data_IF_444075087458
#
_entry.id   IF_444075087458
#
_cell.length_a   1.000
_cell.length_b   1.000
_cell.length_c   1.000
_cell.angle_alpha   90.00
_cell.angle_beta   90.00
_cell.angle_gamma   90.00
#
_symmetry.space_group_name_H-M   'P 1'
#
loop_
_entity.id
_entity.type
_entity.pdbx_description
1 polymer ?
#
# COMPACT_ATOMS: atom_id res chain seq x y z
N UNK A 1 -19.51 3.48 39.52
CA UNK A 1 -18.94 2.51 38.23
C UNK A 1 -19.28 2.86 36.57
N UNK A 2 -18.67 3.36 35.92
CA UNK A 2 -18.77 4.00 34.81
C UNK A 2 -18.46 2.39 33.79
N UNK A 3 -18.57 1.41 33.16
CA UNK A 3 -18.29 1.07 32.25
C UNK A 3 -18.22 1.55 30.79
N UNK A 4 -16.94 1.48 30.64
CA UNK A 4 -16.23 1.69 29.17
C UNK A 4 -16.72 0.98 28.26
N UNK A 5 -17.32 0.64 27.14
CA UNK A 5 -17.55 0.16 26.35
C UNK A 5 -16.45 0.33 25.35
N UNK A 6 -15.14 -0.49 25.34
CA UNK A 6 -14.44 0.28 24.87
C UNK A 6 -14.67 -0.60 23.11
N UNK A 7 -15.24 0.09 22.20
CA UNK A 7 -15.56 -0.41 20.89
C UNK A 7 -13.94 -0.63 20.14
N UNK A 8 -13.87 -1.85 19.56
CA UNK A 8 -12.33 -2.05 19.02
C UNK A 8 -12.82 -2.12 17.48
N UNK A 9 -12.52 -1.10 16.93
CA UNK A 9 -12.56 -0.91 14.99
C UNK A 9 -11.36 -1.56 14.49
N UNK A 10 -11.42 -2.66 13.65
CA UNK A 10 -10.31 -3.86 13.09
C UNK A 10 -10.74 -3.27 11.61
N UNK A 11 -9.08 -2.80 11.06
CA UNK A 11 -9.14 -2.84 9.70
C UNK A 11 -8.08 -3.84 9.21
N UNK A 12 -8.73 -4.59 7.95
CA UNK A 12 -7.38 -5.78 7.45
C UNK A 12 -7.90 -5.71 6.26
N UNK A 13 -6.49 -5.32 5.53
CA UNK A 13 -6.09 -5.04 3.67
C UNK A 13 -4.87 -6.56 3.57
N UNK A 14 -4.98 -7.51 2.87
CA UNK A 14 -3.90 -8.86 2.51
C UNK A 14 -3.21 -7.73 1.08
N UNK A 15 -2.09 -7.73 1.35
CA UNK A 15 -1.01 -7.58 -0.15
C UNK A 15 -0.27 -9.28 -0.38
N UNK A 16 -0.55 -9.41 -1.71
CA UNK A 16 -0.28 -10.70 -2.35
C UNK A 16 0.95 -10.51 -3.52
N UNK A 17 2.09 -11.39 -3.43
CA UNK A 17 2.61 -11.51 -4.49
C UNK A 17 1.70 -13.20 -5.24
N UNK A 18 1.20 -13.04 -6.96
CA UNK A 18 0.26 -13.71 -6.95
C UNK A 18 0.93 -14.64 -7.84
N UNK A 19 0.90 -16.02 -7.69
CA UNK A 19 1.05 -17.38 -8.66
C UNK A 19 0.24 -17.20 -9.87
N UNK A 20 0.75 -17.26 -10.94
CA UNK A 20 0.25 -17.14 -12.24
C UNK A 20 -1.08 -18.64 -12.65
N UNK A 21 -1.99 -18.12 -13.19
CA UNK A 21 -2.68 -18.95 -14.05
C UNK A 21 -2.61 -19.52 -15.53
N UNK A 22 -2.87 -20.69 -15.92
CA UNK A 22 -2.68 -20.99 -17.35
C UNK A 22 -3.88 -20.23 -18.06
N UNK A 23 -3.25 -19.23 -19.02
CA UNK A 23 -4.34 -18.51 -20.15
C UNK A 23 -4.36 -19.77 -21.32
N UNK A 24 -5.74 -19.78 -21.93
CA UNK A 24 -5.83 -20.73 -22.68
C UNK A 24 -5.88 -19.50 -24.34
N UNK A 25 -5.15 -19.44 -24.92
CA UNK A 25 -4.33 -18.69 -26.21
C UNK A 25 -5.75 -18.74 -27.24
N UNK A 26 -6.25 -17.16 -27.03
CA UNK A 26 -7.20 -16.82 -28.49
C UNK A 26 -6.18 -15.97 -29.25
N UNK A 27 -6.28 -16.51 -30.30
CA UNK A 27 -5.56 -16.47 -31.54
C UNK A 27 -6.04 -14.77 -32.29
N UNK A 28 -5.90 -13.65 -32.25
CA UNK A 28 -6.14 -12.45 -32.90
C UNK A 28 -4.73 -11.80 -33.83
N UNK A 29 -4.86 -11.39 -34.58
CA UNK A 29 -3.86 -10.60 -35.23
C UNK A 29 -3.74 -9.24 -34.94
N UNK A 30 -2.09 -9.29 -34.13
CA UNK A 30 -1.49 -7.59 -34.10
C UNK A 30 -1.39 -6.38 -35.21
N UNK A 31 -1.78 -5.37 -35.04
CA UNK A 31 -1.28 -4.18 -35.80
C UNK A 31 0.11 -3.60 -35.65
N UNK A 32 1.15 -3.73 -36.38
CA UNK A 32 2.48 -2.96 -35.90
C UNK A 32 2.98 -2.54 -35.03
N UNK A 33 3.91 -3.20 -34.01
CA UNK A 33 4.34 -2.38 -33.36
C UNK A 33 4.99 -0.88 -32.86
N UNK A 34 4.48 -0.38 -32.07
CA UNK A 34 5.59 0.65 -32.27
C UNK A 34 6.43 0.34 -30.79
N UNK A 35 8.06 1.30 -31.26
CA UNK A 35 8.90 0.68 -30.01
C UNK A 35 8.73 1.76 -28.97
N UNK A 36 8.73 1.25 -27.81
CA UNK A 36 8.98 1.15 -26.70
C UNK A 36 9.31 2.75 -26.07
N UNK A 37 9.12 3.85 -25.53
CA UNK A 37 9.67 4.66 -25.26
C UNK A 37 10.99 4.20 -24.03
N UNK A 38 12.13 5.19 -24.14
CA UNK A 38 13.32 4.83 -23.57
C UNK A 38 12.80 4.98 -21.83
N UNK A 39 13.10 4.41 -21.24
CA UNK A 39 13.10 4.64 -19.62
C UNK A 39 12.95 5.88 -19.09
N UNK A 40 12.41 6.65 -18.39
CA UNK A 40 11.92 7.75 -17.72
C UNK A 40 12.61 7.64 -16.78
N UNK A 41 13.78 8.53 -16.87
CA UNK A 41 14.94 9.05 -15.59
C UNK A 41 14.20 8.85 -14.30
N UNK A 42 14.31 8.18 -13.77
CA UNK A 42 13.96 8.27 -12.13
C UNK A 42 14.12 9.70 -11.41
N UNK A 43 13.08 10.12 -11.30
CA UNK A 43 12.77 11.64 -10.87
C UNK A 43 13.83 11.53 -9.60
N UNK A 44 15.04 11.90 -9.54
CA UNK A 44 15.92 11.86 -7.87
C UNK A 44 15.86 13.29 -7.82
N UNK A 45 14.86 14.18 -7.58
CA UNK A 45 14.82 15.84 -7.06
C UNK A 45 14.39 15.58 -5.46
N UNK A 46 14.19 13.87 -4.62
CA UNK A 46 14.27 14.31 -3.63
C UNK A 46 15.44 14.19 -3.12
N UNK A 47 16.69 14.81 -3.04
CA UNK A 47 17.51 14.57 -2.33
C UNK A 47 17.66 14.70 -0.89
N UNK A 48 17.67 13.56 0.19
CA UNK A 48 17.70 13.56 1.68
C UNK A 48 18.75 14.54 1.81
N UNK A 49 18.73 15.62 2.02
CA UNK A 49 19.55 16.70 2.75
C UNK A 49 18.94 17.01 4.64
N UNK A 50 19.53 16.12 4.94
CA UNK A 50 19.10 15.53 6.68
C UNK A 50 20.40 15.04 7.37
N UNK A 51 21.41 15.05 7.53
CA UNK A 51 22.46 14.16 8.65
C UNK A 51 21.65 14.12 10.02
N UNK A 52 20.36 13.12 9.76
CA UNK A 52 20.20 12.66 11.40
C UNK A 52 20.66 10.89 11.74
N UNK A 53 21.87 10.71 12.58
CA UNK A 53 21.96 9.43 12.77
C UNK A 53 20.70 8.82 12.65
N UNK A 54 20.88 8.09 11.15
CA UNK A 54 20.16 6.62 10.84
C UNK A 54 20.05 5.85 11.73
N UNK A 55 18.81 5.35 12.16
CA UNK A 55 18.52 4.02 12.59
C UNK A 55 17.85 2.97 11.48
N UNK A 56 18.68 2.01 11.10
CA UNK A 56 18.17 1.08 10.84
C UNK A 56 16.93 0.93 10.41
N UNK A 57 16.60 0.95 9.10
CA UNK A 57 14.80 0.23 8.96
C UNK A 57 15.07 -0.95 9.13
N UNK A 58 13.74 -1.49 9.52
CA UNK A 58 12.74 -2.75 10.17
C UNK A 58 12.74 -3.60 9.50
N UNK A 59 13.51 -4.72 8.71
CA UNK A 59 13.31 -5.98 7.95
C UNK A 59 12.85 -7.15 8.74
N UNK A 60 11.47 -7.40 8.28
CA UNK A 60 11.10 -8.76 8.21
C UNK A 60 11.02 -9.29 7.56
N UNK A 61 11.50 -10.02 7.24
CA UNK A 61 11.79 -11.46 5.34
C UNK A 61 10.91 -12.74 5.97
N UNK A 62 10.43 -13.81 5.00
CA UNK A 62 10.82 -15.15 4.79
C UNK A 62 10.95 -15.28 3.57
N UNK A 63 11.03 -16.87 3.02
CA UNK A 63 11.64 -17.23 1.84
C UNK A 63 11.17 -16.52 0.82
N UNK A 64 9.57 -16.24 0.43
CA UNK A 64 8.85 -15.41 -0.40
C UNK A 64 9.27 -13.87 -0.70
N UNK A 65 8.70 -13.68 0.52
CA UNK A 65 8.58 -11.69 0.82
C UNK A 65 9.41 -11.43 1.82
N UNK A 66 9.79 -9.79 2.15
CA UNK A 66 10.15 -9.19 3.26
C UNK A 66 9.70 -7.71 2.79
N UNK A 67 9.26 -7.52 4.17
CA UNK A 67 8.78 -6.32 4.85
C UNK A 67 9.64 -5.34 5.70
N UNK A 68 9.89 -3.91 5.39
CA UNK A 68 10.68 -3.10 5.16
C UNK A 68 9.91 -1.51 5.80
N UNK A 69 10.40 -1.61 7.26
CA UNK A 69 9.14 -0.89 8.21
C UNK A 69 10.49 0.61 8.46
N UNK A 70 9.89 1.90 8.12
CA UNK A 70 10.93 2.89 8.55
C UNK A 70 11.03 3.43 10.07
N UNK A 71 12.23 3.32 10.08
CA UNK A 71 12.28 3.81 11.75
C UNK A 71 13.12 5.14 12.19
N UNK A 72 13.19 6.20 11.08
CA UNK A 72 14.09 7.54 11.00
C UNK A 72 12.23 7.90 11.52
N UNK A 73 13.04 9.00 12.17
CA UNK A 73 12.28 10.21 12.89
C UNK A 73 11.41 10.97 11.50
N UNK A 74 11.61 11.10 10.58
CA UNK A 74 10.78 11.42 9.63
C UNK A 74 10.07 10.11 9.10
N UNK A 75 9.11 10.16 8.31
CA UNK A 75 8.38 9.05 7.57
C UNK A 75 8.18 7.50 8.45
N UNK A 76 8.46 8.15 9.81
CA UNK A 76 8.33 6.61 10.83
C UNK A 76 6.98 5.51 10.21
N UNK A 77 7.22 4.24 10.92
CA UNK A 77 5.97 3.45 10.28
C UNK A 77 5.76 3.34 8.84
N UNK A 78 6.24 4.00 7.77
CA UNK A 78 5.41 3.60 6.19
C UNK A 78 6.49 2.61 6.12
N UNK A 79 5.91 1.94 5.17
CA UNK A 79 6.40 0.15 4.81
C UNK A 79 6.26 0.08 3.17
N UNK A 80 7.44 -0.87 3.03
CA UNK A 80 7.39 -1.64 1.79
C UNK A 80 7.67 -2.96 1.76
N UNK A 81 7.36 -3.73 0.84
CA UNK A 81 6.96 -5.04 0.60
C UNK A 81 8.06 -5.02 -0.80
N UNK A 82 8.72 -5.88 -0.69
CA UNK A 82 9.40 -6.89 -1.70
C UNK A 82 9.57 -8.42 -1.80
N UNK A 83 9.58 -8.51 -3.23
CA UNK A 83 10.26 -10.41 -2.97
C UNK A 83 11.20 -10.48 -2.60
N UNK A 84 11.61 -11.82 -2.09
CA UNK A 84 12.59 -12.21 -2.08
C UNK A 84 13.00 -13.60 -2.87
N UNK A 85 12.59 -14.84 -2.92
CA UNK A 85 12.52 -15.43 -3.98
C UNK A 85 11.22 -14.88 -4.82
N UNK A 86 9.81 -14.62 -4.37
CA UNK A 86 8.53 -14.54 -5.40
C UNK A 86 8.17 -15.79 -5.50
N UNK A 87 7.75 -15.76 -6.78
CA UNK A 87 7.13 -17.53 -7.54
C UNK A 87 8.60 -18.17 -7.23
N UNK A 88 8.47 -19.34 -6.92
CA UNK A 88 9.42 -20.05 -6.78
C UNK A 88 9.91 -20.91 -8.42
N UNK A 89 8.53 -20.53 -9.18
CA UNK A 89 8.41 -20.99 -10.56
C UNK A 89 8.94 -20.04 -11.73
N UNK A 90 9.14 -18.87 -11.27
CA UNK A 90 9.54 -17.74 -11.48
C UNK A 90 10.94 -16.42 -10.97
N UNK A 91 12.01 -16.95 -11.99
CA UNK A 91 13.42 -16.78 -11.18
C UNK A 91 13.27 -14.94 -11.59
N UNK A 92 12.59 -14.94 -12.62
CA UNK A 92 12.62 -12.58 -12.72
C UNK A 92 12.23 -12.06 -11.94
N UNK A 93 11.02 -12.83 -10.58
CA UNK A 93 10.48 -11.90 -10.09
C UNK A 93 11.44 -12.37 -8.22
N UNK A 94 12.34 -12.55 -8.25
CA UNK A 94 13.62 -12.82 -7.11
C UNK A 94 14.05 -11.37 -7.09
N UNK A 95 13.81 -10.56 -5.55
CA UNK A 95 14.61 -9.34 -4.72
C UNK A 95 13.52 -8.24 -5.88
N UNK A 96 12.33 -7.81 -6.20
CA UNK A 96 12.01 -7.15 -6.73
C UNK A 96 11.04 -6.45 -6.03
N UNK A 97 10.35 -5.08 -6.54
CA UNK A 97 9.58 -4.17 -5.76
C UNK A 97 8.40 -4.59 -5.80
N UNK A 98 7.10 -4.59 -4.70
CA UNK A 98 6.05 -4.75 -5.05
C UNK A 98 5.37 -3.49 -4.95
N UNK A 99 5.81 -2.37 -3.68
CA UNK A 99 5.62 -1.42 -3.92
C UNK A 99 6.80 0.09 -3.77
N UNK A 100 6.79 1.28 -3.98
CA UNK A 100 7.63 2.18 -4.19
C UNK A 100 8.36 2.26 -2.53
N UNK A 101 9.55 2.86 -2.77
CA UNK A 101 10.34 3.28 -1.72
C UNK A 101 11.59 2.11 -1.37
N UNK A 102 11.70 0.84 -2.04
CA UNK A 102 12.67 -0.21 -1.59
C UNK A 102 13.17 -0.46 -0.39
N UNK A 103 13.75 0.73 0.01
CA UNK A 103 14.81 0.55 1.17
C UNK A 103 14.70 1.32 2.58
N UNK A 104 14.04 2.58 1.85
CA UNK A 104 13.74 3.42 2.66
C UNK A 104 12.45 4.01 1.87
N UNK A 105 11.21 2.96 3.07
CA UNK A 105 10.06 3.85 2.53
C UNK A 105 9.52 5.02 2.56
N UNK A 106 8.31 5.44 1.93
CA UNK A 106 7.94 6.90 2.29
C UNK A 106 6.61 7.16 1.35
N UNK A 107 6.87 6.52 0.26
CA UNK A 107 5.12 6.83 -0.26
C UNK A 107 4.05 6.33 -0.52
N UNK A 108 4.00 5.16 0.14
CA UNK A 108 3.16 4.57 0.71
C UNK A 108 2.40 4.76 2.41
N UNK A 109 1.76 5.35 2.64
CA UNK A 109 1.12 6.15 3.90
C UNK A 109 -0.68 5.57 3.87
N UNK A 110 -0.69 5.47 5.20
CA UNK A 110 -2.09 5.70 6.05
C UNK A 110 -2.56 6.66 6.45
N UNK A 111 -3.55 7.63 6.19
CA UNK A 111 -4.56 8.42 6.73
C UNK A 111 -5.52 7.83 7.39
N UNK A 112 -5.75 8.62 8.93
CA UNK A 112 -7.05 7.97 10.31
C UNK A 112 -7.79 9.43 10.03
N UNK A 113 -8.75 9.40 9.95
CA UNK A 113 -9.86 10.62 10.16
C UNK A 113 -10.56 9.98 11.26
N UNK A 114 -10.30 10.57 12.15
CA UNK A 114 -11.09 11.00 13.78
C UNK A 114 -11.55 12.32 13.64
N UNK A 115 -13.04 12.58 14.07
CA UNK A 115 -14.21 13.62 14.08
C UNK A 115 -14.02 14.56 13.54
N UNK A 116 -13.50 14.27 12.00
CA UNK A 116 -13.47 15.03 11.06
C UNK A 116 -11.79 15.36 10.59
N UNK A 117 -11.11 15.41 11.27
CA UNK A 117 -9.69 15.64 11.64
C UNK A 117 -8.84 14.52 10.89
N UNK A 118 -7.92 14.95 9.97
CA UNK A 118 -7.25 13.93 9.26
C UNK A 118 -5.46 14.05 9.94
N UNK A 119 -5.37 12.52 10.09
CA UNK A 119 -4.00 12.35 10.73
C UNK A 119 -3.49 11.69 9.98
N UNK A 120 -1.80 11.71 9.60
CA UNK A 120 -1.10 10.78 8.89
C UNK A 120 -0.62 9.96 9.89
N UNK A 121 -0.50 8.56 9.99
CA UNK A 121 -0.04 7.03 10.63
C UNK A 121 1.39 7.34 10.28
N UNK A 122 1.93 7.27 11.69
CA UNK A 122 3.40 7.19 11.83
C UNK A 122 4.10 8.84 11.98
N UNK A 123 5.35 9.00 11.66
CA UNK A 123 5.98 9.71 12.34
C UNK A 123 5.92 11.15 11.00
N UNK A 124 6.15 12.11 11.53
CA UNK A 124 6.62 13.75 10.29
C UNK A 124 7.08 13.25 9.32
N UNK A 125 6.84 14.21 8.45
CA UNK A 125 7.64 13.82 6.90
C UNK A 125 7.60 15.55 6.69
N UNK A 126 8.88 15.67 5.63
CA UNK A 126 8.82 16.56 5.11
C UNK A 126 8.52 16.49 3.26
N UNK A 127 8.16 15.48 2.91
CA UNK A 127 8.38 14.67 1.54
C UNK A 127 6.48 14.87 0.99
N UNK A 128 6.84 15.00 0.24
CA UNK A 128 5.18 15.32 -0.25
C UNK A 128 3.91 14.16 0.11
N UNK A 129 4.10 12.61 -0.04
CA UNK A 129 3.22 12.01 0.69
C UNK A 129 3.29 12.27 2.13
N UNK A 130 1.90 12.86 2.64
CA UNK A 130 1.12 13.38 3.75
C UNK A 130 2.07 14.60 4.72
N UNK A 131 2.67 15.64 3.79
CA UNK A 131 3.70 16.67 4.23
C UNK A 131 2.74 17.79 4.86
N UNK A 132 1.43 17.76 4.56
CA UNK A 132 0.37 18.85 5.29
C UNK A 132 -0.72 18.16 6.15
N UNK A 133 -0.76 17.06 6.52
CA UNK A 133 -1.12 16.39 7.26
C UNK A 133 -1.30 16.53 8.75
N UNK A 134 -2.23 15.83 9.97
CA UNK A 134 -2.08 16.30 10.87
C UNK A 134 -1.21 14.73 12.02
N UNK A 135 -0.53 15.34 12.72
CA UNK A 135 0.43 13.84 12.87
C UNK A 135 -0.01 13.49 14.51
N UNK A 136 0.51 12.61 14.68
CA UNK A 136 -0.12 12.01 16.58
C UNK A 136 1.28 11.62 17.27
N UNK A 137 1.10 11.05 18.24
CA UNK A 137 2.15 10.80 18.80
C UNK A 137 2.56 9.71 19.23
N UNK A 138 3.66 9.29 18.73
CA UNK A 138 4.42 8.14 18.61
C UNK A 138 4.36 7.50 20.12
N UNK A 139 3.71 6.38 20.39
CA UNK A 139 3.45 5.42 21.92
C UNK A 139 5.01 4.25 21.40
N UNK A 140 4.69 3.77 20.45
CA UNK A 140 5.54 2.26 20.18
C UNK A 140 6.18 2.80 19.02
N UNK A 141 7.52 2.43 18.91
CA UNK A 141 8.15 2.86 17.22
C UNK A 141 8.17 1.35 16.92
N UNK A 142 8.55 1.35 15.34
CA UNK A 142 8.33 0.08 14.96
C UNK A 142 9.37 -1.12 15.54
N UNK A 143 8.85 -2.12 15.49
CA UNK A 143 9.45 -3.10 16.15
C UNK A 143 8.97 -4.25 15.97
N UNK A 144 9.93 -5.19 16.21
CA UNK A 144 9.45 -6.50 15.71
C UNK A 144 8.79 -7.33 17.16
N UNK A 145 7.38 -7.87 16.91
CA UNK A 145 6.96 -8.63 17.91
C UNK A 145 6.46 -9.80 17.30
N UNK A 146 7.13 -11.31 18.01
CA UNK A 146 7.06 -12.32 17.12
C UNK A 146 7.38 -12.10 15.54
N UNK A 147 6.18 -12.81 14.75
CA UNK A 147 6.54 -12.58 13.47
C UNK A 147 5.73 -11.83 13.00
N UNK A 148 6.12 -10.53 13.26
CA UNK A 148 4.95 -9.22 13.44
C UNK A 148 5.79 -8.14 13.32
N UNK A 149 5.79 -7.10 12.76
CA UNK A 149 6.07 -5.78 12.96
C UNK A 149 4.77 -4.81 13.96
N UNK A 150 5.11 -4.36 14.47
CA UNK A 150 3.92 -3.28 16.05
C UNK A 150 4.15 -1.98 15.50
N UNK A 151 3.47 -1.37 14.98
CA UNK A 151 3.62 0.62 15.72
C UNK A 151 2.60 0.77 16.46
N UNK A 152 2.26 1.74 17.12
CA UNK A 152 1.54 2.32 18.16
C UNK A 152 1.59 3.82 17.86
N UNK A 153 0.28 4.62 17.85
CA UNK A 153 0.04 6.11 17.69
C UNK A 153 -0.90 5.94 18.09
N UNK A 154 -0.58 7.32 19.16
CA UNK A 154 -2.00 8.22 19.86
C UNK A 154 -2.70 9.56 18.64
N UNK A 155 -4.10 9.35 18.66
CA UNK A 155 -4.12 10.60 17.70
C UNK A 155 -5.60 11.13 18.20
N UNK A 156 -6.10 12.07 18.46
CA UNK A 156 -7.91 11.95 17.98
C UNK A 156 -8.53 11.77 19.55
N UNK A 157 -7.96 11.07 20.80
CA UNK A 157 -8.52 10.44 21.25
C UNK A 157 -8.35 9.11 21.20
N UNK A 158 -8.32 8.44 20.16
CA UNK A 158 -7.62 7.19 20.21
C UNK A 158 -6.19 6.66 20.01
N UNK A 159 -6.24 5.17 20.12
CA UNK A 159 -4.74 4.87 19.95
C UNK A 159 -5.07 3.40 18.58
N UNK A 160 -4.13 3.93 17.30
CA UNK A 160 -4.05 3.01 16.47
C UNK A 160 -2.32 2.07 16.25
N UNK A 161 -2.96 0.94 16.53
CA UNK A 161 -1.59 0.02 16.34
C UNK A 161 -2.17 -0.47 14.60
N UNK A 162 -0.79 -0.36 13.84
CA UNK A 162 -0.24 -1.25 12.88
C UNK A 162 0.31 -2.22 13.26
N UNK A 163 -0.43 -3.49 12.79
CA UNK A 163 0.41 -4.78 12.75
C UNK A 163 0.58 -5.71 11.21
N UNK A 164 1.69 -5.31 10.99
CA UNK A 164 2.28 -6.13 9.43
C UNK A 164 3.07 -7.58 9.81
N UNK A 165 2.13 -8.71 9.42
CA UNK A 165 2.43 -9.95 9.80
C UNK A 165 2.38 -10.64 7.83
N UNK A 166 2.76 -12.00 8.24
CA UNK A 166 3.03 -12.71 7.18
C UNK A 166 1.74 -13.42 7.08
N UNK A 167 0.97 -13.82 5.83
CA UNK A 167 -0.03 -14.63 5.78
C UNK A 167 0.07 -15.87 4.64
N UNK A 168 -0.93 -16.75 4.66
CA UNK A 168 -0.84 -17.32 3.29
C UNK A 168 -1.46 -16.79 2.62
N UNK A 169 -1.29 -16.79 1.14
CA UNK A 169 -2.41 -16.15 -0.09
C UNK A 169 -3.22 -17.11 -0.37
N UNK A 170 -4.39 -16.80 -0.52
CA UNK A 170 -5.75 -17.23 -0.81
C UNK A 170 -5.56 -18.57 -1.78
N UNK A 171 -4.64 -18.43 -2.54
CA UNK A 171 -4.46 -19.31 -3.70
C UNK A 171 -4.26 -20.81 -3.37
N UNK A 172 -2.55 -20.82 -3.04
CA UNK A 172 -1.47 -21.34 -2.70
C UNK A 172 -1.34 -21.74 -1.51
N UNK A 173 -2.06 -20.70 -0.26
CA UNK A 173 -1.27 -20.72 0.93
C UNK A 173 -0.02 -20.76 1.33
N UNK A 174 0.69 -20.23 0.38
CA UNK A 174 2.19 -19.82 0.60
C UNK A 174 2.23 -18.29 1.70
N UNK A 175 3.10 -18.63 2.31
CA UNK A 175 3.71 -17.16 2.85
C UNK A 175 4.01 -15.96 2.25
N UNK A 176 3.29 -15.77 1.00
CA UNK A 176 4.07 -14.74 -0.12
C UNK A 176 3.35 -13.65 -0.06
N UNK A 177 2.15 -13.39 1.00
CA UNK A 177 1.64 -11.87 1.29
C UNK A 177 2.02 -11.91 2.58
N UNK A 178 1.80 -10.12 2.89
CA UNK A 178 1.60 -9.48 3.65
C UNK A 178 0.06 -9.09 4.46
N UNK A 179 0.09 -9.38 5.34
CA UNK A 179 -1.58 -8.85 5.44
C UNK A 179 -1.30 -8.00 7.13
N UNK A 180 -1.59 -6.10 6.55
CA UNK A 180 -1.76 -5.13 7.10
C UNK A 180 -3.17 -5.31 8.07
N UNK A 181 -3.34 -4.81 9.44
CA UNK A 181 -3.87 -4.86 10.40
C UNK A 181 -4.12 -3.90 10.95
N UNK A 182 -5.13 -3.16 11.33
CA UNK A 182 -4.90 -1.56 11.81
C UNK A 182 -5.98 -1.92 12.85
N UNK A 183 -5.48 -1.67 14.34
CA UNK A 183 -6.54 -1.62 15.28
C UNK A 183 -6.71 -0.50 15.91
N UNK A 184 -8.41 0.27 16.05
CA UNK A 184 -7.98 1.30 16.87
C UNK A 184 -9.03 1.41 17.99
N UNK A 185 -8.21 1.55 18.99
CA UNK A 185 -8.89 1.80 20.61
C UNK A 185 -9.47 3.08 20.77
N UNK A 186 -10.62 3.03 20.98
CA UNK A 186 -10.87 4.40 21.83
C UNK A 186 -10.10 4.04 23.52
N UNK A 187 -9.96 5.68 23.36
CA UNK A 187 -8.82 5.65 24.90
C UNK A 187 -9.84 6.92 25.96
N UNK A 188 -10.76 7.62 25.34
CA UNK A 188 -11.23 8.54 25.80
C UNK A 188 -12.99 8.01 26.30
N UNK A 189 -13.62 8.41 27.17
CA UNK A 189 -15.29 8.62 27.21
C UNK A 189 -15.81 9.17 26.10
N UNK A 190 -15.65 9.74 25.26
CA UNK A 190 -16.34 10.27 23.80
C UNK A 190 -16.88 9.03 22.94
N UNK A 191 -17.43 9.17 22.41
CA UNK A 191 -18.31 8.70 21.07
C UNK A 191 -17.00 9.17 20.10
N UNK A 192 -16.39 8.39 19.37
CA UNK A 192 -15.66 9.04 18.03
C UNK A 192 -16.09 8.30 16.78
N UNK A 193 -16.24 9.04 15.85
CA UNK A 193 -16.23 8.91 14.30
C UNK A 193 -15.17 8.24 13.65
N UNK A 194 -14.41 7.16 13.50
CA UNK A 194 -13.73 6.87 12.57
C UNK A 194 -13.54 6.23 11.59
N UNK A 195 -12.34 6.73 10.61
CA UNK A 195 -12.65 6.38 9.44
C UNK A 195 -10.50 6.10 8.61
N UNK A 196 -10.99 4.86 8.25
CA UNK A 196 -8.90 4.83 7.93
C UNK A 196 -9.27 4.71 6.45
N UNK A 197 -7.90 5.37 5.67
CA UNK A 197 -7.70 5.47 4.36
C UNK A 197 -5.99 5.00 4.55
N UNK A 198 -5.93 3.83 3.49
CA UNK A 198 -4.18 3.13 2.82
C UNK A 198 -3.59 3.71 1.99
N UNK A 199 -3.01 4.22 1.44
CA UNK A 199 -2.56 4.69 0.07
C UNK A 199 -1.39 3.75 -0.40
N UNK A 200 -1.66 2.91 -0.83
CA UNK A 200 -0.48 2.63 -1.74
C UNK A 200 -0.16 2.67 -3.69
N UNK A 201 1.57 3.16 -3.25
CA UNK A 201 2.07 3.46 -4.03
C UNK A 201 2.66 2.01 -4.60
N UNK A 202 1.90 1.83 -5.80
CA UNK A 202 2.67 0.33 -6.60
C UNK A 202 3.93 1.13 -7.56
N UNK A 203 4.44 0.01 -7.38
CA UNK A 203 5.59 -0.35 -8.47
C UNK A 203 6.07 -1.56 -8.28
N UNK A 204 5.67 -2.29 -9.76
CA UNK A 204 6.32 -3.18 -9.82
C UNK A 204 7.36 -3.54 -10.56
N UNK A 205 8.41 -4.03 -10.46
CA UNK A 205 9.92 -3.92 -11.13
C UNK A 205 10.21 -2.53 -11.28
N UNK A 206 10.21 -2.28 -12.47
CA UNK A 206 10.67 -1.01 -12.90
C UNK A 206 9.44 -0.15 -13.57
N UNK A 207 8.15 -0.65 -13.82
CA UNK A 207 7.29 0.00 -14.13
C UNK A 207 6.35 1.03 -13.27
N UNK A 208 6.67 2.14 -13.24
CA UNK A 208 6.17 3.26 -13.21
C UNK A 208 4.70 3.39 -13.12
N UNK A 209 3.54 3.24 -12.97
CA UNK A 209 2.34 3.79 -13.85
C UNK A 209 1.63 1.82 -14.08
N UNK A 210 1.94 0.56 -13.19
CA UNK A 210 1.71 -0.44 -13.68
C UNK A 210 0.15 -0.63 -14.10
N UNK A 211 -0.08 -1.31 -14.88
CA UNK A 211 -1.72 -1.18 -15.32
C UNK A 211 -2.12 -2.43 -14.41
N UNK A 212 -3.96 -2.04 -13.71
CA UNK A 212 -4.36 -2.49 -12.89
C UNK A 212 -5.06 -3.77 -13.66
N UNK A 213 -5.47 -4.64 -13.06
CA UNK A 213 -6.75 -5.25 -13.55
C UNK A 213 -7.46 -5.78 -12.49
N UNK A 214 -8.66 -5.17 -12.69
CA UNK A 214 -9.88 -5.77 -11.58
C UNK A 214 -10.97 -6.59 -12.53
N UNK A 215 -11.31 -7.92 -11.75
CA UNK A 215 -11.96 -9.12 -12.92
C UNK A 215 -11.45 -9.11 -14.14
N UNK A 216 -12.35 -8.89 -15.19
CA UNK A 216 -11.53 -8.89 -16.72
C UNK A 216 -11.11 -7.55 -17.18
N UNK A 217 -11.44 -6.73 -16.36
CA UNK A 217 -11.06 -5.38 -16.37
C UNK A 217 -9.66 -4.56 -16.84
N UNK A 218 -9.31 -4.56 -17.59
CA UNK A 218 -8.23 -3.28 -17.47
C UNK A 218 -8.28 -1.79 -16.92
N UNK A 219 -7.62 -1.86 -15.81
CA UNK A 219 -7.54 -0.23 -15.43
C UNK A 219 -6.63 0.35 -16.01
N UNK A 220 -6.87 1.84 -16.47
CA UNK A 220 -5.85 2.12 -17.31
C UNK A 220 -5.92 4.29 -17.07
N UNK A 221 -7.15 4.38 -15.99
CA UNK A 221 -7.32 5.76 -16.43
C UNK A 221 -8.30 5.50 -14.68
N UNK A 222 -7.86 6.55 -14.44
CA UNK A 222 -9.00 7.01 -12.56
C UNK A 222 -10.09 6.12 -12.37
N UNK A 223 -10.69 5.27 -11.86
CA UNK A 223 -11.33 4.42 -11.77
C UNK A 223 -11.87 4.29 -10.14
N UNK A 224 -12.97 4.80 -9.58
CA UNK A 224 -13.64 4.65 -8.28
C UNK A 224 -14.48 3.25 -8.22
N UNK A 225 -14.41 3.03 -7.16
CA UNK A 225 -15.57 1.59 -6.71
C UNK A 225 -16.26 1.35 -5.43
N UNK A 226 -17.54 1.89 -5.28
CA UNK A 226 -17.54 1.95 -4.18
C UNK A 226 -18.98 0.38 -3.78
N UNK A 227 -20.00 0.35 -2.37
CA UNK A 227 -20.64 -0.65 -1.89
C UNK A 227 -20.13 -1.83 -2.44
N UNK A 228 -21.27 -2.63 -2.85
CA UNK A 228 -20.90 -3.69 -3.76
C UNK A 228 -20.29 -3.97 -4.99
N UNK A 229 -19.64 -3.12 -5.78
CA UNK A 229 -19.13 -2.38 -7.00
C UNK A 229 -17.72 -2.73 -6.55
N UNK A 230 -17.26 -2.92 -4.94
CA UNK A 230 -15.60 -2.88 -4.57
C UNK A 230 -15.00 -4.90 -5.15
N UNK A 231 -14.36 -4.94 -6.16
CA UNK A 231 -13.90 -6.46 -5.94
C UNK A 231 -13.70 -6.89 -4.72
N UNK A 232 -13.18 -8.32 -4.79
CA UNK A 232 -12.05 -9.03 -4.19
C UNK A 232 -11.31 -9.13 -4.35
N UNK A 233 -10.73 -8.92 -5.16
CA UNK A 233 -9.28 -8.41 -5.57
C UNK A 233 -8.96 -7.70 -6.37
N UNK A 234 -8.03 -6.83 -6.42
CA UNK A 234 -7.33 -6.34 -7.60
C UNK A 234 -5.77 -6.80 -8.53
N UNK A 235 -5.39 -6.69 -8.97
CA UNK A 235 -3.86 -7.59 -9.51
C UNK A 235 -3.36 -6.33 -10.23
N UNK A 236 -2.19 -6.56 -10.27
CA UNK A 236 -1.11 -4.86 -10.47
C UNK A 236 0.25 -6.34 -11.33
N UNK A 237 0.89 -5.56 -12.73
CA UNK A 237 1.56 -6.63 -13.16
C UNK A 237 3.01 -5.09 -13.63
N UNK A 238 3.97 -6.04 -13.97
CA UNK A 238 5.59 -4.86 -14.49
C UNK A 238 5.22 -4.23 -15.85
N UNK A 239 4.13 -5.68 -16.65
CA UNK A 239 4.00 -5.35 -17.50
C UNK A 239 2.85 -6.33 -18.22
N UNK A 240 1.82 -6.26 -19.05
CA UNK A 240 0.32 -6.72 -19.53
C UNK A 240 0.69 -7.54 -20.40
N UNK A 241 1.41 -7.51 -21.14
CA UNK A 241 2.29 -7.98 -22.83
C UNK A 241 2.71 -9.32 -21.99
N UNK A 242 4.10 -9.40 -21.12
CA UNK A 242 5.02 -9.82 -20.52
C UNK A 242 4.96 -9.70 -19.30
N UNK A 243 3.42 -10.55 -18.03
CA UNK A 243 4.08 -10.02 -16.86
C UNK A 243 5.25 -10.72 -16.66
N UNK A 244 6.21 -10.12 -15.83
CA UNK A 244 7.34 -10.77 -15.03
C UNK A 244 7.15 -10.82 -13.54
N UNK A 245 6.82 -9.30 -12.56
CA UNK A 245 6.24 -9.25 -11.44
C UNK A 245 4.74 -9.38 -11.46
N UNK A 246 4.19 -9.60 -10.61
CA UNK A 246 2.81 -9.57 -10.46
C UNK A 246 2.54 -9.54 -9.03
N UNK A 247 1.53 -8.61 -8.45
CA UNK A 247 0.95 -8.57 -6.83
C UNK A 247 -0.16 -8.59 -7.52
N UNK A 248 -0.75 -8.71 -6.10
CA UNK A 248 -2.40 -8.86 -5.73
C UNK A 248 -2.77 -7.94 -4.38
N UNK A 249 -3.76 -6.98 -4.49
CA UNK A 249 -4.28 -6.48 -3.43
C UNK A 249 -5.70 -7.63 -3.37
N UNK A 250 -5.96 -7.71 -1.92
CA UNK A 250 -6.80 -8.64 -1.35
C UNK A 250 -7.90 -7.98 -0.58
N UNK A 251 -9.28 -7.50 -0.99
CA UNK A 251 -10.05 -6.77 -0.48
C UNK A 251 -11.26 -7.27 0.31
N UNK A 252 -11.72 -8.78 0.28
CA UNK A 252 -12.98 -9.01 0.86
C UNK A 252 -12.15 -10.67 0.64
N UNK A 253 -12.12 -10.88 2.14
CA UNK A 253 -12.49 -13.11 2.39
C UNK A 253 -12.45 -12.89 4.02
N UNK A 254 -12.31 -14.29 4.48
CA UNK A 254 -12.40 -14.62 6.00
C UNK A 254 -11.45 -13.34 6.68
N UNK A 255 -11.66 -12.81 7.56
CA UNK A 255 -10.59 -12.44 8.83
C UNK A 255 -10.34 -10.65 7.95
N UNK A 256 -10.88 -9.86 6.46
CA UNK A 256 -11.00 -9.02 6.02
C UNK A 256 -11.97 -8.04 6.54
N UNK A 257 -11.87 -6.99 6.40
CA UNK A 257 -12.55 -5.83 6.73
C UNK A 257 -12.62 -4.93 5.09
N UNK A 258 -13.94 -5.35 4.27
CA UNK A 258 -13.90 -4.47 3.01
C UNK A 258 -13.61 -3.04 3.28
N UNK A 259 -13.09 -2.66 2.73
CA UNK A 259 -12.72 -1.08 2.15
C UNK A 259 -14.54 -0.25 2.02
N UNK A 260 -14.99 0.79 2.25
CA UNK A 260 -16.34 1.52 1.75
C UNK A 260 -16.19 2.08 0.55
N UNK A 261 -14.59 2.60 -0.19
CA UNK A 261 -14.29 2.92 -1.58
C UNK A 261 -13.34 2.68 -1.95
N UNK A 262 -12.69 2.19 -3.26
CA UNK A 262 -11.64 1.54 -3.68
C UNK A 262 -11.46 2.88 -5.22
N UNK A 263 -10.61 3.89 -4.76
CA UNK A 263 -9.79 4.19 -5.77
C UNK A 263 -8.52 4.66 -6.39
N UNK A 264 -8.39 4.07 -8.08
CA UNK A 264 -7.55 3.81 -8.84
C UNK A 264 -7.02 5.15 -9.36
N UNK A 265 -5.89 5.85 -8.80
CA UNK A 265 -5.92 7.01 -9.54
C UNK A 265 -3.96 7.51 -9.27
N UNK A 266 -3.52 8.58 -9.86
CA UNK A 266 -2.13 9.34 -9.90
C UNK A 266 -1.52 9.29 -8.36
N UNK A 267 -0.90 9.11 -8.23
CA UNK A 267 0.09 8.71 -6.89
C UNK A 267 -0.08 9.85 -6.00
N UNK A 268 0.66 11.36 -6.92
CA UNK A 268 0.92 12.78 -6.12
C UNK A 268 -0.65 13.11 -6.37
N UNK A 269 -1.38 12.83 -6.98
CA UNK A 269 -2.83 13.53 -6.66
C UNK A 269 -3.32 12.58 -4.89
N UNK A 270 -3.34 11.34 -4.94
CA UNK A 270 -3.31 10.58 -3.55
C UNK A 270 -2.35 11.05 -1.99
N UNK A 271 -1.13 11.62 -2.82
CA UNK A 271 -0.31 12.48 -1.49
C UNK A 271 -0.79 13.65 -1.37
N UNK A 272 -1.33 14.46 -2.10
CA UNK A 272 -1.67 15.88 -1.73
C UNK A 272 -3.08 16.01 -1.16
N UNK A 273 -3.98 14.91 -1.36
CA UNK A 273 -5.38 14.84 -0.62
C UNK A 273 -5.27 13.46 0.11
N UNK A 274 -4.76 14.10 1.71
CA UNK A 274 -4.83 12.31 2.15
C UNK A 274 -5.99 11.83 2.70
N UNK A 275 -7.17 12.55 2.50
CA UNK A 275 -8.72 12.09 2.64
C UNK A 275 -9.15 12.09 1.45
N UNK A 276 -9.72 13.31 1.31
CA UNK A 276 -10.39 13.35 0.30
C UNK A 276 -10.10 13.55 -0.95
N UNK A 277 -9.40 12.35 -1.97
CA UNK A 277 -8.82 12.76 -3.70
C UNK A 277 -10.12 12.56 -4.03
N UNK A 278 -9.56 14.20 -5.08
CA UNK A 278 -10.72 14.84 -6.00
C UNK A 278 -10.63 13.40 -7.83
N UNK A 279 -11.85 13.16 -7.89
CA UNK A 279 -11.79 12.24 -8.58
C UNK A 279 -12.56 12.59 -10.05
N UNK A 280 -11.58 12.53 -11.07
CA UNK A 280 -12.45 12.72 -12.23
C UNK A 280 -12.17 11.39 -13.18
N UNK A 281 -13.20 10.84 -13.35
CA UNK A 281 -13.60 9.84 -15.07
C UNK A 281 -12.94 9.81 -15.35
N UNK A 282 -12.20 8.89 -15.91
CA UNK A 282 -11.17 9.07 -17.50
C UNK A 282 -9.95 9.53 -17.33
N UNK A 283 -9.49 10.23 -16.01
CA UNK A 283 -8.33 11.53 -15.85
C UNK A 283 -7.30 10.29 -16.09
N UNK A 284 -5.68 10.31 -17.18
CA UNK A 284 -5.06 9.75 -16.81
C UNK A 284 -4.36 9.26 -15.67
N UNK A 285 -3.68 8.09 -15.32
CA UNK A 285 -2.67 8.13 -14.53
C UNK A 285 -1.22 8.62 -14.56
N UNK A 286 -0.90 9.30 -15.88
CA UNK A 286 0.59 9.52 -16.08
C UNK A 286 0.13 11.19 -15.91
N UNK A 287 1.53 11.87 -15.55
CA UNK A 287 1.47 13.22 -14.65
C UNK A 287 1.39 13.95 -16.12
N UNK A 288 0.20 15.38 -15.63
CA UNK A 288 0.25 16.60 -16.42
C UNK A 288 1.53 16.59 -17.20
N UNK A 289 1.64 17.11 -18.44
CA UNK A 289 3.44 17.00 -18.77
C UNK A 289 4.15 15.66 -19.45
N UNK A 290 4.14 14.42 -19.04
CA UNK A 290 4.94 13.74 -19.26
C UNK A 290 4.07 12.67 -20.29
N UNK A 291 3.77 13.18 -21.49
CA UNK A 291 3.18 12.63 -22.83
C UNK A 291 3.73 12.15 -23.55
#
# INVERSE_FOLDING_TARGET
MSKYSQFTRLFILLFLACAALPFARAAAQEPPRTPAPPAAALDSSDKDTGAETLADDLVLANEFIKIIVNRNRLDMGRFSLNTVKGDPKRKSDDNQMLNYGRVRPWTSFTTVRVDGVSYIFGGETNRRAGKNGHFGTIIEAPHIQGDSVVTKVAMGGVHVTQTLTFAGGPISGIYDTMKITYTVENTDGFAHTVGLRVALDTLLGANDGAPFRVLDKRITREQRFTGEDIPEYWIAFDSLDDPRVISRGTLRGQGLTPPDALLFANWGKLADHPWNAPYARMQSFIREGEG
#
